data_IF_729040324535
#
_entry.id   IF_729040324535
#
_cell.length_a   1.000
_cell.length_b   1.000
_cell.length_c   1.000
_cell.angle_alpha   90.00
_cell.angle_beta   90.00
_cell.angle_gamma   90.00
#
_symmetry.space_group_name_H-M   'P 1'
#
loop_
_entity.id
_entity.type
_entity.pdbx_description
1 polymer ?
#
# COMPACT_ATOMS: atom_id res chain seq x y z
N UNK A 1 10.85 -18.25 -4.95
CA UNK A 1 9.29 -17.28 -5.32
C UNK A 1 9.79 -15.75 -4.88
N UNK A 2 8.72 -14.92 -4.87
CA UNK A 2 9.10 -13.57 -4.55
C UNK A 2 10.00 -13.42 -3.09
N UNK A 3 9.37 -14.03 -2.43
CA UNK A 3 9.53 -14.31 -1.04
C UNK A 3 11.27 -14.82 -0.87
N UNK A 4 11.81 -15.51 -1.55
CA UNK A 4 13.24 -15.91 -1.55
C UNK A 4 14.10 -14.95 -2.40
N UNK A 5 13.72 -14.32 -2.92
CA UNK A 5 13.94 -12.87 -3.91
C UNK A 5 14.18 -11.86 -2.81
N UNK A 6 13.10 -11.64 -2.02
CA UNK A 6 13.04 -10.55 -0.89
C UNK A 6 14.12 -10.99 0.15
N UNK A 7 14.15 -11.88 0.63
CA UNK A 7 14.84 -12.86 1.48
C UNK A 7 16.35 -12.18 1.40
N UNK A 8 17.00 -12.86 0.15
CA UNK A 8 18.59 -13.60 0.08
C UNK A 8 18.80 -12.91 -1.40
N UNK A 9 18.06 -12.09 -2.08
CA UNK A 9 18.36 -11.46 -3.07
C UNK A 9 18.47 -10.31 -3.39
N UNK A 10 19.15 -9.69 -4.79
CA UNK A 10 18.76 -8.17 -5.09
C UNK A 10 18.08 -7.67 -4.48
N UNK A 11 16.79 -7.27 -4.22
CA UNK A 11 15.44 -7.12 -3.88
C UNK A 11 15.94 -6.77 -2.75
N UNK A 12 16.12 -7.73 -2.02
CA UNK A 12 16.45 -7.36 -0.62
C UNK A 12 17.73 -6.67 -0.18
N UNK A 13 18.71 -6.50 -1.00
CA UNK A 13 19.89 -5.59 -0.49
C UNK A 13 19.60 -3.95 -0.78
N UNK A 14 18.59 -4.01 -2.42
CA UNK A 14 17.56 -2.42 -2.36
C UNK A 14 16.85 -1.92 -1.39
N UNK A 15 15.96 -2.80 -0.72
CA UNK A 15 15.35 -2.77 0.57
C UNK A 15 16.36 -2.07 1.50
N UNK A 16 17.25 -2.37 1.79
CA UNK A 16 18.57 -1.89 2.51
C UNK A 16 18.38 -0.85 2.59
N UNK A 17 19.42 -1.02 0.98
CA UNK A 17 19.76 0.61 0.68
C UNK A 17 18.71 1.97 0.99
N UNK A 18 17.14 1.27 0.81
CA UNK A 18 16.08 2.68 0.99
C UNK A 18 16.11 3.38 2.56
N UNK A 19 16.46 2.14 3.19
CA UNK A 19 16.21 2.02 5.08
C UNK A 19 18.03 3.08 5.24
N UNK A 20 19.39 2.96 4.40
CA UNK A 20 19.85 3.38 4.78
C UNK A 20 20.26 5.12 4.01
N UNK A 21 19.82 5.39 3.06
CA UNK A 21 19.70 6.49 2.11
C UNK A 21 19.36 7.62 3.34
N UNK A 22 18.63 7.58 4.51
CA UNK A 22 17.27 7.79 5.06
C UNK A 22 17.30 9.38 5.42
N UNK A 23 18.73 9.79 5.45
CA UNK A 23 18.56 11.47 5.53
C UNK A 23 18.01 12.20 4.75
N UNK A 24 16.26 12.43 5.15
CA UNK A 24 15.51 13.45 4.62
C UNK A 24 14.66 13.25 3.65
N UNK A 25 14.74 12.09 3.19
CA UNK A 25 13.14 11.15 2.45
C UNK A 25 12.21 10.89 3.42
N UNK A 26 10.98 11.31 3.01
CA UNK A 26 9.72 11.25 3.59
C UNK A 26 8.87 9.48 3.50
N UNK A 27 8.50 9.36 4.45
CA UNK A 27 8.11 7.95 4.54
C UNK A 27 7.70 7.31 2.99
N UNK A 28 6.42 7.94 2.30
CA UNK A 28 5.88 7.70 1.10
C UNK A 28 6.63 7.24 0.29
N UNK A 29 7.88 8.32 -0.04
CA UNK A 29 8.94 7.72 -1.23
C UNK A 29 9.44 6.77 -0.68
N UNK A 30 9.75 6.47 0.28
CA UNK A 30 10.37 5.11 0.54
C UNK A 30 9.37 4.03 0.53
N UNK A 31 8.13 4.13 0.80
CA UNK A 31 6.82 3.26 0.42
C UNK A 31 6.47 2.75 -1.26
N UNK A 32 6.86 3.81 -1.62
CA UNK A 32 6.70 4.15 -3.48
C UNK A 32 8.13 3.35 -3.78
N UNK A 33 9.22 3.13 -3.22
CA UNK A 33 10.41 2.39 -3.31
C UNK A 33 10.17 1.39 -3.32
N UNK A 34 10.17 1.02 -1.72
CA UNK A 34 9.92 -0.44 -1.62
C UNK A 34 9.14 -1.42 -2.22
N UNK A 35 7.89 -0.49 -2.82
CA UNK A 35 6.59 -1.34 -3.46
C UNK A 35 7.03 -1.54 -4.97
N UNK A 36 7.83 -0.50 -5.60
CA UNK A 36 8.36 -0.52 -7.10
C UNK A 36 9.14 -1.87 -6.88
N UNK A 37 10.42 -2.44 -5.98
CA UNK A 37 11.14 -3.60 -5.60
C UNK A 37 10.33 -4.58 -5.83
N UNK A 38 9.03 -4.43 -5.26
CA UNK A 38 8.17 -6.08 -4.83
C UNK A 38 7.76 -5.66 -6.16
N UNK A 39 7.18 -4.91 -7.48
CA UNK A 39 6.35 -5.31 -8.25
C UNK A 39 7.24 -5.56 -9.12
N UNK A 40 8.60 -5.04 -9.33
CA UNK A 40 9.69 -6.01 -10.06
C UNK A 40 9.97 -7.18 -10.16
N UNK A 41 10.25 -7.46 -8.64
CA UNK A 41 10.42 -8.80 -8.22
C UNK A 41 9.02 -9.65 -8.39
N UNK A 42 8.15 -9.42 -8.38
CA UNK A 42 6.69 -9.89 -8.92
C UNK A 42 6.73 -10.16 -10.32
N UNK A 43 7.23 -9.12 -11.23
CA UNK A 43 7.96 -9.44 -12.84
C UNK A 43 8.48 -10.32 -13.09
N UNK A 44 9.60 -10.56 -12.45
CA UNK A 44 10.44 -11.42 -13.00
C UNK A 44 9.99 -12.83 -12.32
N UNK A 45 9.08 -13.04 -11.48
CA UNK A 45 8.79 -14.39 -11.11
C UNK A 45 7.77 -15.00 -12.04
N UNK A 46 7.00 -14.43 -12.27
CA UNK A 46 5.29 -14.41 -13.09
C UNK A 46 6.59 -15.23 -14.04
N UNK A 47 7.67 -14.81 -15.01
CA UNK A 47 8.43 -14.99 -16.37
C UNK A 47 8.95 -16.48 -16.05
N UNK A 48 9.16 -16.76 -15.18
CA UNK A 48 9.31 -18.23 -14.76
C UNK A 48 8.06 -19.48 -14.63
N UNK A 49 6.82 -18.67 -14.67
CA UNK A 49 5.63 -19.51 -14.94
C UNK A 49 4.97 -19.08 -16.42
N UNK A 50 5.85 -18.61 -17.15
CA UNK A 50 5.36 -18.99 -18.98
C UNK A 50 4.54 -16.94 -18.42
N UNK A 51 4.13 -16.46 -17.85
CA UNK A 51 4.03 -15.02 -18.21
C UNK A 51 4.60 -13.90 -18.64
N UNK A 52 4.37 -13.18 -19.31
CA UNK A 52 5.01 -11.95 -19.81
C UNK A 52 5.59 -11.07 -18.92
N UNK A 53 6.79 -10.57 -18.76
CA UNK A 53 6.89 -9.88 -17.58
C UNK A 53 6.83 -8.19 -17.89
N UNK A 54 5.33 -8.16 -17.85
CA UNK A 54 3.98 -6.55 -18.43
C UNK A 54 3.24 -6.20 -17.52
N UNK A 55 2.77 -5.88 -17.24
CA UNK A 55 1.72 -5.48 -16.58
C UNK A 55 0.40 -6.16 -16.85
N UNK A 56 0.34 -6.57 -18.19
CA UNK A 56 -0.78 -7.44 -19.00
C UNK A 56 -0.59 -9.03 -18.41
N UNK A 57 0.94 -9.25 -18.45
CA UNK A 57 0.99 -10.87 -17.84
C UNK A 57 1.01 -11.08 -16.64
N UNK A 58 1.35 -9.81 -15.46
CA UNK A 58 1.15 -9.61 -14.57
C UNK A 58 -0.38 -9.73 -13.65
N UNK A 59 -1.70 -8.98 -14.66
CA UNK A 59 -3.30 -9.33 -14.50
C UNK A 59 -3.55 -10.57 -14.94
N UNK A 60 -3.28 -11.31 -16.19
CA UNK A 60 -3.22 -12.30 -16.69
C UNK A 60 -2.88 -13.67 -15.38
N UNK A 61 -1.76 -13.59 -14.81
CA UNK A 61 -1.28 -14.49 -14.08
C UNK A 61 -2.32 -14.23 -12.44
N UNK A 62 -2.59 -13.37 -12.34
CA UNK A 62 -3.57 -12.91 -11.01
C UNK A 62 -4.92 -13.56 -11.21
N UNK A 63 -5.55 -13.41 -12.56
CA UNK A 63 -6.80 -13.99 -12.91
C UNK A 63 -6.90 -15.42 -12.69
N UNK A 64 -5.40 -15.93 -13.27
CA UNK A 64 -5.33 -17.57 -13.58
C UNK A 64 -4.71 -18.03 -12.06
N UNK A 65 -4.34 -17.17 -10.87
CA UNK A 65 -4.05 -17.50 -9.64
C UNK A 65 -5.59 -17.69 -8.81
N UNK A 66 -5.75 -16.36 -9.07
CA UNK A 66 -7.51 -16.53 -8.37
C UNK A 66 -8.82 -17.65 -8.66
N UNK A 67 -8.51 -18.00 -10.23
CA UNK A 67 -9.23 -19.41 -10.43
C UNK A 67 -8.75 -20.44 -9.84
N UNK A 68 -7.70 -20.49 -9.70
CA UNK A 68 -7.15 -21.85 -8.33
C UNK A 68 -6.98 -21.82 -7.16
N UNK A 69 -7.31 -20.51 -6.44
CA UNK A 69 -7.41 -19.97 -5.11
C UNK A 69 -9.09 -20.26 -4.85
N UNK A 70 -10.25 -20.44 -5.81
CA UNK A 70 -11.47 -20.51 -5.81
C UNK A 70 -11.73 -22.59 -6.10
N UNK A 71 -10.64 -22.88 -5.93
CA UNK A 71 -10.83 -24.41 -6.04
C UNK A 71 -9.77 -25.11 -5.08
N UNK A 72 -9.14 -24.18 -4.16
CA UNK A 72 -8.33 -24.75 -2.96
C UNK A 72 -8.73 -24.89 -1.50
N UNK A 73 -8.04 -25.84 -1.11
CA UNK A 73 -8.33 -26.08 0.43
C UNK A 73 -8.49 -25.02 1.19
N UNK A 74 -8.93 -24.47 2.39
CA UNK A 74 -9.01 -23.50 2.70
C UNK A 74 -7.67 -23.37 3.93
N UNK A 75 -7.27 -24.73 4.07
CA UNK A 75 -5.68 -24.95 4.48
C UNK A 75 -4.65 -24.52 3.96
N UNK A 76 -4.48 -24.43 2.29
CA UNK A 76 -3.66 -24.05 1.28
C UNK A 76 -4.22 -22.75 1.18
N UNK A 77 -5.08 -22.18 1.24
CA UNK A 77 -5.40 -20.83 1.18
C UNK A 77 -4.88 -19.79 2.33
N UNK A 78 -5.04 -20.40 3.28
CA UNK A 78 -4.38 -19.75 4.71
C UNK A 78 -2.78 -20.07 4.81
N UNK A 79 -2.12 -20.97 3.69
CA UNK A 79 -0.82 -21.44 3.70
C UNK A 79 -0.35 -19.74 2.47
N UNK A 80 -1.19 -19.78 1.63
CA UNK A 80 -1.20 -18.33 0.80
C UNK A 80 -0.93 -17.27 1.22
N UNK A 81 -1.86 -16.93 1.66
CA UNK A 81 -2.10 -15.52 2.57
C UNK A 81 -0.88 -15.39 3.61
N UNK A 82 -0.60 -16.80 4.35
CA UNK A 82 0.32 -16.40 5.59
C UNK A 82 2.20 -16.11 4.64
N UNK A 83 2.47 -16.54 3.56
CA UNK A 83 3.57 -16.34 2.91
C UNK A 83 3.66 -14.98 2.22
N UNK A 84 2.19 -14.60 2.07
CA UNK A 84 2.33 -13.03 1.47
C UNK A 84 2.51 -11.98 2.83
N UNK A 85 1.81 -12.46 3.75
CA UNK A 85 2.07 -11.81 5.09
C UNK A 85 3.55 -11.53 5.45
N UNK A 86 4.26 -12.76 5.17
CA UNK A 86 5.81 -13.13 5.51
C UNK A 86 6.31 -11.98 4.45
N UNK A 87 6.15 -12.16 3.41
CA UNK A 87 6.51 -11.21 2.23
C UNK A 87 7.00 -10.17 2.79
N UNK A 88 5.59 -8.95 2.99
CA UNK A 88 4.96 -8.08 3.74
C UNK A 88 5.94 -7.21 4.89
N UNK A 89 5.84 -8.58 5.75
CA UNK A 89 6.80 -8.58 7.19
C UNK A 89 8.43 -8.07 6.68
N UNK A 90 8.75 -9.11 5.89
CA UNK A 90 10.30 -8.59 5.36
C UNK A 90 10.64 -7.47 5.39
N UNK A 91 9.94 -6.72 3.80
CA UNK A 91 9.45 -5.93 3.34
C UNK A 91 9.32 -4.46 4.39
N UNK A 92 8.79 -4.79 4.93
CA UNK A 92 8.72 -3.21 5.85
C UNK A 92 9.80 -3.61 6.92
N UNK A 93 10.58 -4.75 7.05
CA UNK A 93 11.66 -4.55 8.06
C UNK A 93 13.01 -4.23 7.99
N UNK A 94 13.04 -4.55 6.69
CA UNK A 94 14.21 -4.08 5.62
C UNK A 94 13.75 -2.75 5.36
N UNK A 95 13.37 -2.04 4.68
CA UNK A 95 12.68 -0.66 4.49
C UNK A 95 12.71 0.32 5.45
N UNK A 96 11.98 0.42 6.68
CA UNK A 96 11.96 0.60 7.54
C UNK A 96 12.39 0.45 9.20
N UNK A 97 12.96 -0.78 9.04
CA UNK A 97 13.49 -0.99 10.66
C UNK A 97 12.22 -1.20 11.39
N UNK A 98 10.99 -1.15 10.90
CA UNK A 98 9.93 -1.41 11.87
C UNK A 98 9.65 -3.55 11.88
N UNK A 99 9.41 -3.65 12.93
CA UNK A 99 8.63 -4.98 13.44
C UNK A 99 7.15 -4.95 13.13
N UNK A 100 6.32 -5.79 12.93
CA UNK A 100 5.26 -5.91 12.46
C UNK A 100 4.41 -6.66 13.25
N UNK A 101 3.12 -5.62 14.10
CA UNK A 101 2.40 -6.08 14.92
C UNK A 101 0.99 -6.72 14.59
N UNK A 102 0.73 -7.50 15.30
CA UNK A 102 -0.43 -8.27 14.73
C UNK A 102 -1.42 -6.70 15.22
N UNK A 103 -2.75 -6.59 14.65
CA UNK A 103 -3.85 -5.88 15.19
C UNK A 103 -5.47 -6.70 15.17
N UNK A 104 -5.91 -6.50 16.18
CA UNK A 104 -7.97 -6.89 16.21
C UNK A 104 -8.42 -6.46 14.72
N UNK A 105 -8.93 -7.02 14.29
CA UNK A 105 -10.13 -6.68 13.07
C UNK A 105 -10.72 -5.36 13.85
N UNK A 106 -11.57 -5.59 14.82
CA UNK A 106 -12.27 -4.79 15.34
C UNK A 106 -11.89 -3.31 15.47
N UNK A 107 -10.58 -3.17 15.73
CA UNK A 107 -9.57 -2.22 16.15
C UNK A 107 -8.95 -1.76 14.78
N UNK A 108 -8.68 -2.78 14.46
CA UNK A 108 -8.18 -2.22 12.15
C UNK A 108 -9.65 -1.47 11.62
N UNK A 109 -10.76 -2.13 11.67
CA UNK A 109 -11.94 -1.44 10.80
C UNK A 109 -12.03 0.05 11.68
N UNK A 110 -11.78 0.08 13.22
CA UNK A 110 -12.13 1.24 13.76
C UNK A 110 -11.84 2.59 13.60
N UNK A 111 -10.55 2.20 13.62
CA UNK A 111 -9.02 3.37 12.96
C UNK A 111 -9.42 3.19 11.57
N UNK A 112 -9.57 2.37 10.03
CA UNK A 112 -9.98 2.96 9.22
C UNK A 112 -11.46 3.79 8.83
N UNK A 113 -12.13 3.20 9.27
CA UNK A 113 -13.60 4.30 9.25
C UNK A 113 -13.18 5.64 9.52
N UNK A 114 -12.92 5.86 10.95
CA UNK A 114 -12.31 7.02 11.10
C UNK A 114 -11.63 8.13 10.41
N UNK A 115 -10.28 7.25 9.52
CA UNK A 115 -9.50 7.98 8.65
C UNK A 115 -10.49 7.66 7.45
N UNK A 116 -10.93 7.21 6.83
CA UNK A 116 -11.88 7.31 5.68
C UNK A 116 -13.29 8.43 6.05
N UNK A 117 -13.50 8.58 7.47
CA UNK A 117 -14.35 9.74 7.71
C UNK A 117 -13.87 11.10 7.37
N UNK A 118 -12.63 11.20 7.82
CA UNK A 118 -11.65 12.33 7.54
C UNK A 118 -11.57 12.78 6.38
N UNK A 119 -11.23 11.98 5.53
CA UNK A 119 -11.18 12.23 3.85
C UNK A 119 -12.42 12.55 3.20
N UNK A 120 -13.48 12.16 3.90
CA UNK A 120 -14.52 12.36 3.31
C UNK A 120 -15.09 13.92 4.13
N UNK A 121 -14.20 14.66 4.41
CA UNK A 121 -14.70 15.90 5.27
C UNK A 121 -15.09 16.74 4.24
N UNK A 122 -15.30 17.91 3.73
CA UNK A 122 -15.36 19.14 3.15
C UNK A 122 -14.34 19.57 2.85
N UNK A 123 -13.51 19.84 4.29
CA UNK A 123 -12.50 20.64 4.78
C UNK A 123 -11.13 20.10 4.13
N UNK A 124 -10.95 18.83 4.12
CA UNK A 124 -9.87 17.70 3.39
C UNK A 124 -10.29 18.03 2.24
N UNK A 125 -11.37 17.69 1.44
CA UNK A 125 -11.62 17.54 0.39
C UNK A 125 -11.37 18.75 -0.61
N UNK A 126 -11.52 19.83 -0.07
CA UNK A 126 -11.84 21.70 -0.89
C UNK A 126 -9.88 22.06 -0.55
N UNK A 127 -9.19 21.28 0.63
CA UNK A 127 -7.58 21.66 0.59
C UNK A 127 -6.62 20.81 -0.22
N UNK A 128 -7.40 19.60 -0.40
CA UNK A 128 -6.56 18.93 -1.42
C UNK A 128 -7.16 18.88 -2.50
N UNK A 129 -8.29 19.95 -3.44
CA UNK A 129 -8.88 20.19 -4.51
C UNK A 129 -7.88 21.07 -4.63
N UNK A 130 -7.57 22.65 -3.51
CA UNK A 130 -7.17 23.66 -3.69
C UNK A 130 -5.21 23.49 -4.16
N UNK A 131 -4.51 22.40 -3.58
CA UNK A 131 -3.42 22.11 -3.84
C UNK A 131 -2.71 21.72 -5.16
N UNK A 132 -3.93 20.86 -5.39
CA UNK A 132 -4.09 20.11 -7.18
C UNK A 132 -4.17 21.02 -8.21
N UNK A 133 -5.55 21.70 -8.12
CA UNK A 133 -5.28 23.33 -9.11
C UNK A 133 -4.05 23.68 -9.14
N UNK A 134 -3.52 24.26 -7.69
CA UNK A 134 -2.37 24.76 -7.80
C UNK A 134 -1.38 24.45 -7.98
N UNK A 135 -1.11 23.42 -8.66
CA UNK A 135 -0.21 22.56 -9.66
C UNK A 135 -0.37 23.27 -10.84
N UNK A 136 1.62 23.22 -11.31
CA UNK A 136 1.66 23.44 -12.77
C UNK A 136 0.83 23.05 -13.84
N UNK A 137 0.25 23.51 -14.56
CA UNK A 137 -0.82 22.57 -15.78
C UNK A 137 0.43 21.75 -16.27
N UNK A 138 1.12 21.53 -15.98
CA UNK A 138 2.57 20.71 -16.84
C UNK A 138 2.45 19.21 -15.99
N UNK A 139 1.70 19.17 -15.06
CA UNK A 139 2.15 18.45 -14.03
C UNK A 139 1.63 17.44 -14.32
N UNK A 140 2.25 15.98 -14.30
CA UNK A 140 1.92 14.52 -14.61
C UNK A 140 0.62 14.24 -13.70
N UNK A 141 -0.05 13.28 -14.57
CA UNK A 141 -0.68 12.49 -13.32
C UNK A 141 0.06 11.29 -12.10
N UNK A 142 0.98 11.35 -12.24
CA UNK A 142 1.73 10.58 -11.03
C UNK A 142 1.75 11.50 -9.99
N UNK A 143 2.28 12.88 -10.60
CA UNK A 143 2.94 13.90 -9.67
C UNK A 143 1.81 14.24 -8.89
N UNK A 144 0.49 14.77 -9.41
CA UNK A 144 -0.61 14.50 -9.03
C UNK A 144 -1.08 13.79 -8.22
N UNK A 145 -0.83 12.37 -8.27
CA UNK A 145 -0.84 11.17 -7.36
C UNK A 145 0.07 11.35 -5.94
N UNK A 146 1.36 11.33 -6.57
CA UNK A 146 1.89 11.74 -5.31
C UNK A 146 1.71 13.10 -4.29
N UNK A 147 1.08 13.92 -4.75
CA UNK A 147 0.91 15.12 -3.95
C UNK A 147 -0.63 14.70 -3.10
N UNK A 148 -1.47 13.85 -3.94
CA UNK A 148 -2.40 13.49 -3.14
C UNK A 148 -2.17 12.30 -2.11
N UNK A 149 -1.27 11.78 -2.32
CA UNK A 149 -0.93 10.67 -1.28
C UNK A 149 -0.33 11.27 -0.16
N UNK A 150 0.55 12.48 0.07
CA UNK A 150 1.06 12.81 1.09
C UNK A 150 -0.11 13.74 1.64
N UNK A 151 -1.24 14.44 1.01
CA UNK A 151 -2.03 14.72 2.33
C UNK A 151 -2.92 13.68 3.30
N UNK A 152 -3.00 12.42 2.09
CA UNK A 152 -3.50 11.34 2.62
C UNK A 152 -2.82 10.88 3.82
N UNK A 153 -1.47 10.82 3.53
CA UNK A 153 -0.79 10.82 5.32
C UNK A 153 -1.05 12.15 5.89
N UNK A 154 -1.06 12.50 5.88
CA UNK A 154 -1.53 13.49 7.12
C UNK A 154 -2.64 13.49 7.68
N UNK A 155 -4.12 12.41 7.02
CA UNK A 155 -4.86 12.12 7.77
C UNK A 155 -4.62 11.24 8.55
N UNK A 156 -4.02 10.34 8.15
CA UNK A 156 -3.42 9.42 8.88
C UNK A 156 -2.73 9.56 9.78
N UNK A 157 -1.49 10.43 9.63
CA UNK A 157 -0.47 10.61 10.67
C UNK A 157 -1.86 11.35 11.75
N UNK A 158 -2.54 12.13 11.57
CA UNK A 158 -3.57 12.68 12.87
C UNK A 158 -4.17 11.99 13.23
N UNK A 159 -4.80 10.81 12.51
CA UNK A 159 -5.87 9.89 13.43
C UNK A 159 -5.10 8.85 14.03
N UNK A 160 -4.10 7.89 13.83
CA UNK A 160 -3.64 7.32 14.17
C UNK A 160 -2.82 7.58 15.71
N UNK A 161 -2.20 8.37 16.59
CA UNK A 161 -1.96 8.41 17.63
C UNK A 161 -2.35 8.08 18.32
N UNK A 162 -4.11 8.53 17.98
CA UNK A 162 -5.11 8.48 19.41
C UNK A 162 -5.89 6.50 19.31
N UNK A 163 -4.64 5.79 18.62
CA UNK A 163 -5.09 4.23 18.84
C UNK A 163 -3.34 3.58 19.27
N UNK A 164 -2.50 4.38 19.65
CA UNK A 164 -1.12 4.28 19.91
C UNK A 164 -0.20 4.07 19.01
N UNK A 165 -0.60 4.69 17.24
CA UNK A 165 0.44 4.67 16.66
C UNK A 165 0.97 6.33 16.63
N UNK A 166 2.53 6.69 16.60
CA UNK A 166 2.69 7.70 16.64
C UNK A 166 4.01 7.88 15.20
N UNK A 167 3.40 8.88 14.54
CA UNK A 167 4.55 9.90 13.68
C UNK A 167 4.21 8.84 12.55
N UNK A 168 5.47 9.29 11.70
CA UNK A 168 5.85 7.86 10.74
C UNK A 168 5.87 6.47 10.94
N UNK A 169 6.72 5.99 11.66
CA UNK A 169 6.48 5.15 12.37
C UNK A 169 5.29 4.15 12.73
N UNK A 170 4.73 4.89 13.49
CA UNK A 170 3.59 4.32 13.96
C UNK A 170 2.32 4.25 12.42
N UNK A 171 2.42 5.27 11.74
CA UNK A 171 1.98 4.52 10.14
C UNK A 171 2.73 3.73 9.22
N UNK A 172 3.83 3.73 9.47
CA UNK A 172 4.01 2.10 8.08
C UNK A 172 3.75 1.01 9.49
N UNK A 173 3.43 1.01 11.02
CA UNK A 173 3.86 0.12 11.45
C UNK A 173 1.69 -0.13 11.29
N UNK A 174 1.25 0.83 11.22
CA UNK A 174 -0.39 0.40 11.26
C UNK A 174 -1.01 -0.10 10.16
N UNK A 175 0.14 0.69 8.88
CA UNK A 175 -0.05 -0.28 7.20
C UNK A 175 0.29 -1.60 7.10
N UNK A 176 1.29 -1.59 7.97
CA UNK A 176 1.83 -3.19 8.05
C UNK A 176 0.85 -4.04 8.86
N UNK A 177 0.24 -4.14 9.67
CA UNK A 177 -0.40 -4.53 10.75
C UNK A 177 -1.73 -4.94 9.94
N UNK A 178 -2.58 -3.34 9.14
CA UNK A 178 -3.60 -3.35 8.09
C UNK A 178 -3.50 -4.41 7.36
N UNK A 179 -2.48 -4.85 6.57
CA UNK A 179 -2.11 -5.92 5.42
C UNK A 179 -2.79 -7.54 6.15
N UNK A 180 -2.69 -7.71 7.32
CA UNK A 180 -3.49 -8.91 7.80
C UNK A 180 -4.54 -9.08 7.45
N UNK A 181 -5.15 -7.67 7.47
CA UNK A 181 -6.94 -7.47 6.85
C UNK A 181 -7.50 -7.34 6.15
N UNK A 182 -5.78 -6.67 4.94
CA UNK A 182 -6.87 -6.36 3.68
C UNK A 182 -7.64 -7.30 3.01
N UNK A 183 -7.86 -8.11 2.61
CA UNK A 183 -8.37 -9.52 2.33
C UNK A 183 -9.94 -9.28 3.00
N UNK A 184 -10.50 -8.48 4.15
CA UNK A 184 -11.54 -8.25 4.36
C UNK A 184 -12.17 -7.16 4.08
N UNK A 185 -13.72 -7.53 3.63
CA UNK A 185 -14.71 -6.65 2.82
C UNK A 185 -15.09 -5.34 3.36
N UNK A 186 -14.97 -5.23 4.29
CA UNK A 186 -15.42 -3.89 5.30
C UNK A 186 -14.39 -3.00 5.06
N UNK A 187 -12.96 -3.38 5.69
CA UNK A 187 -12.13 -2.30 5.41
C UNK A 187 -11.86 -1.84 3.62
N UNK A 188 -12.03 -2.72 3.00
CA UNK A 188 -11.83 -2.30 1.90
C UNK A 188 -12.97 -1.91 0.97
N UNK A 189 -14.58 -1.89 1.56
CA UNK A 189 -15.73 -1.05 1.08
C UNK A 189 -15.17 0.52 1.77
N UNK A 190 -14.61 0.67 3.09
CA UNK A 190 -14.49 1.70 3.75
C UNK A 190 -13.38 2.47 2.99
N UNK A 191 -12.10 1.95 2.61
CA UNK A 191 -11.08 2.75 2.18
C UNK A 191 -11.37 3.09 0.46
N UNK A 192 -12.01 2.20 -0.41
CA UNK A 192 -12.29 2.46 -1.74
C UNK A 192 -13.50 3.43 -1.89
N UNK A 193 -14.52 3.56 -0.86
CA UNK A 193 -15.40 4.58 -0.41
C UNK A 193 -14.91 5.91 -0.13
N UNK A 194 -14.11 6.13 0.48
CA UNK A 194 -13.55 7.46 0.77
C UNK A 194 -12.47 7.85 -0.57
N UNK A 195 -11.53 6.98 -1.19
CA UNK A 195 -11.14 6.94 -2.42
C UNK A 195 -11.14 7.55 -3.41
N UNK A 196 -12.89 6.75 -3.76
CA UNK A 196 -14.10 7.06 -5.00
C UNK A 196 -14.15 8.64 -4.97
N UNK A 197 -14.16 8.61 -3.26
CA UNK A 197 -14.78 10.39 -2.91
C UNK A 197 -13.72 11.66 -3.16
N UNK A 198 -12.74 10.99 -2.94
CA UNK A 198 -11.70 12.18 -3.09
C UNK A 198 -11.29 12.34 -4.60
N UNK A 199 -10.88 10.80 -4.92
CA UNK A 199 -10.59 11.40 -6.79
C UNK A 199 -11.91 11.93 -7.70
N UNK A 200 -12.99 11.81 -6.82
CA UNK A 200 -14.26 12.47 -7.80
C UNK A 200 -13.91 13.86 -7.81
N UNK A 201 -14.16 14.48 -6.16
CA UNK A 201 -14.02 15.45 -5.74
C UNK A 201 -12.52 16.13 -6.63
N UNK A 202 -11.48 15.74 -6.38
CA UNK A 202 -10.32 16.55 -7.16
C UNK A 202 -9.85 16.36 -8.77
N UNK A 203 -10.71 15.42 -9.00
CA UNK A 203 -11.14 15.42 -11.00
C UNK A 203 -9.91 14.38 -10.94
N UNK A 204 -9.05 13.59 -10.02
CA UNK A 204 -8.20 12.77 -10.89
C UNK A 204 -8.75 11.37 -11.74
N UNK A 205 -9.69 11.25 -11.53
CA UNK A 205 -10.61 10.21 -11.60
C UNK A 205 -11.19 10.71 -13.19
N UNK A 206 -10.88 11.45 -13.91
CA UNK A 206 -11.00 12.10 -15.24
C UNK A 206 -10.02 12.28 -16.46
N UNK A 207 -9.21 11.68 -15.81
CA UNK A 207 -7.62 11.64 -16.45
C UNK A 207 -7.17 10.66 -17.21
N UNK A 208 -7.89 9.21 -17.34
CA UNK A 208 -8.00 8.04 -17.47
C UNK A 208 -8.39 8.17 -19.28
#
# INVERSE_FOLDING_TARGET
TTKTFIELGLPGRKLDEIRDESTGENVQSKWQRMMEIRLRCELHVINAFGYEASEMGMMAYRQTMSALLQRTLPQDMARIQGVDQEIWAIMIRRTFNVETESIDLGKATQVVAMVTSRMQQDAFLDAVKEKLDAMPATSTPLEKNAELQNHLLEVWTEVLPTYGYEGETGYVKFQAALVEHSADPSIATLINSALMTVTTRTGLNQAG
#
